data_IF_566509285340
#
_entry.id   IF_566509285340
#
_cell.length_a   1.000
_cell.length_b   1.000
_cell.length_c   1.000
_cell.angle_alpha   90.00
_cell.angle_beta   90.00
_cell.angle_gamma   90.00
#
_symmetry.space_group_name_H-M   'P 1'
#
loop_
_entity.id
_entity.type
_entity.pdbx_description
1 polymer ?
#
# COMPACT_ATOMS: atom_id res chain seq x y z
N UNK A 1 0.85 -18.20 17.88
CA UNK A 1 -0.61 -18.42 18.39
C UNK A 1 -1.46 -17.89 17.21
N UNK A 2 -1.70 -18.49 16.39
CA UNK A 2 -2.21 -17.32 14.66
C UNK A 2 -3.71 -16.90 15.59
N UNK A 3 -3.29 -15.32 16.18
CA UNK A 3 -4.46 -14.52 16.19
C UNK A 3 -4.96 -14.08 15.11
N UNK A 4 -6.16 -15.21 14.26
CA UNK A 4 -7.29 -14.83 13.38
C UNK A 4 -7.98 -13.48 13.78
N UNK A 5 -7.77 -12.30 13.06
CA UNK A 5 -8.46 -11.03 13.36
C UNK A 5 -10.25 -11.33 12.97
N UNK A 6 -10.99 -10.59 13.28
CA UNK A 6 -12.19 -10.76 13.14
C UNK A 6 -12.66 -10.09 11.71
N UNK A 7 -12.14 -9.85 10.62
CA UNK A 7 -12.43 -9.63 9.92
C UNK A 7 -13.84 -9.58 9.01
N UNK A 8 -14.49 -8.83 8.37
CA UNK A 8 -15.84 -8.52 7.72
C UNK A 8 -16.03 -9.53 6.97
N UNK A 9 -17.08 -10.14 6.26
CA UNK A 9 -17.30 -11.09 5.91
C UNK A 9 -18.41 -11.47 4.67
N UNK A 10 -19.04 -9.59 4.53
CA UNK A 10 -20.50 -9.76 3.78
C UNK A 10 -19.88 -9.05 2.31
N UNK A 11 -18.56 -8.41 2.21
CA UNK A 11 -18.05 -8.29 1.02
C UNK A 11 -17.70 -9.92 -0.06
N UNK A 12 -17.96 -9.46 -1.56
CA UNK A 12 -18.07 -10.54 -2.45
C UNK A 12 -16.43 -10.44 -2.37
N UNK A 13 -15.63 -11.95 -2.64
CA UNK A 13 -14.49 -11.91 -3.10
C UNK A 13 -14.16 -11.25 -4.35
N UNK A 14 -12.87 -10.68 -4.71
CA UNK A 14 -13.11 -10.25 -6.25
C UNK A 14 -12.31 -11.10 -7.12
N UNK A 15 -13.06 -10.87 -8.27
CA UNK A 15 -13.22 -12.09 -8.90
C UNK A 15 -11.72 -12.17 -10.11
N UNK A 16 -10.85 -13.44 -9.31
CA UNK A 16 -9.86 -13.67 -10.11
C UNK A 16 -9.49 -13.62 -12.05
N UNK A 17 -10.75 -13.78 -12.50
CA UNK A 17 -11.12 -13.53 -13.83
C UNK A 17 -10.19 -11.91 -13.98
N UNK A 18 -9.96 -10.65 -13.36
CA UNK A 18 -10.09 -9.98 -13.62
C UNK A 18 -8.65 -9.72 -13.01
N UNK A 19 -7.85 -10.07 -11.89
CA UNK A 19 -7.08 -10.11 -11.39
C UNK A 19 -5.61 -10.94 -12.68
N UNK A 20 -6.18 -12.02 -13.14
CA UNK A 20 -5.68 -13.35 -13.94
C UNK A 20 -4.38 -12.09 -15.04
N UNK A 21 -4.91 -11.39 -15.61
CA UNK A 21 -3.89 -11.25 -16.63
C UNK A 21 -3.07 -10.05 -15.91
N UNK A 22 -2.61 -9.93 -14.56
CA UNK A 22 -1.67 -9.22 -13.73
C UNK A 22 -0.85 -10.13 -13.24
N UNK A 23 -1.33 -11.39 -12.88
CA UNK A 23 -0.89 -12.32 -11.94
C UNK A 23 -0.01 -13.52 -12.80
N UNK A 24 -0.91 -13.55 -13.87
CA UNK A 24 0.16 -14.04 -15.11
C UNK A 24 1.72 -13.32 -15.61
N UNK A 25 1.57 -12.25 -15.59
CA UNK A 25 2.48 -10.69 -15.71
C UNK A 25 3.32 -11.21 -14.67
N UNK A 26 3.02 -11.07 -13.39
CA UNK A 26 3.63 -10.99 -12.11
C UNK A 26 4.51 -12.09 -12.24
N UNK A 27 4.13 -13.31 -12.53
CA UNK A 27 4.53 -14.74 -12.80
C UNK A 27 5.16 -14.84 -13.77
N UNK A 28 4.95 -14.15 -14.78
CA UNK A 28 6.05 -14.19 -15.87
C UNK A 28 7.53 -13.67 -15.45
N UNK A 29 7.25 -12.59 -15.04
CA UNK A 29 8.53 -11.77 -14.68
C UNK A 29 9.90 -12.63 -13.95
N UNK A 30 8.66 -13.11 -12.91
CA UNK A 30 9.62 -13.96 -11.80
C UNK A 30 9.92 -15.19 -12.06
N UNK A 31 9.58 -15.81 -13.49
CA UNK A 31 10.26 -17.06 -14.02
C UNK A 31 11.04 -16.57 -15.49
N UNK A 32 10.94 -15.20 -15.68
CA UNK A 32 12.17 -15.03 -16.43
C UNK A 32 13.63 -14.58 -15.90
N UNK A 33 12.84 -13.52 -15.08
CA UNK A 33 14.19 -13.42 -14.01
C UNK A 33 14.38 -14.02 -12.47
N UNK A 34 14.53 -15.52 -12.56
CA UNK A 34 14.52 -15.69 -11.68
C UNK A 34 15.83 -15.64 -10.24
N UNK A 35 16.97 -15.30 -10.69
CA UNK A 35 18.09 -15.01 -10.04
C UNK A 35 17.72 -13.98 -9.23
N UNK A 36 16.61 -12.52 -9.69
CA UNK A 36 16.74 -11.40 -9.25
C UNK A 36 15.28 -11.57 -8.35
N UNK A 37 14.16 -12.45 -8.66
CA UNK A 37 13.09 -12.66 -8.58
C UNK A 37 12.20 -13.62 -7.70
N UNK A 38 12.23 -13.64 -6.32
CA UNK A 38 11.69 -14.98 -5.91
C UNK A 38 10.07 -14.53 -5.84
N UNK A 39 8.82 -15.38 -5.91
CA UNK A 39 7.55 -15.53 -6.09
C UNK A 39 7.68 -16.09 -4.65
N UNK A 40 6.98 -15.44 -4.01
CA UNK A 40 6.31 -16.19 -2.50
C UNK A 40 4.83 -17.13 -3.02
N UNK A 41 4.84 -18.08 -2.67
CA UNK A 41 3.37 -18.90 -3.28
C UNK A 41 2.24 -18.30 -2.15
N UNK A 42 1.25 -18.05 -3.12
CA UNK A 42 0.28 -18.24 -2.78
C UNK A 42 -0.38 -19.11 -2.02
N UNK A 43 -1.50 -18.96 -0.93
CA UNK A 43 -2.18 -19.57 -0.13
C UNK A 43 -2.07 -21.38 -0.59
N UNK A 44 -3.00 -21.57 -1.07
CA UNK A 44 -3.41 -22.73 -2.14
C UNK A 44 -2.12 -23.85 -2.60
N UNK A 45 -0.91 -22.77 -2.46
CA UNK A 45 0.56 -24.08 -2.56
C UNK A 45 1.55 -23.74 -1.60
N UNK A 46 0.97 -23.15 -0.55
CA UNK A 46 2.18 -23.06 0.81
C UNK A 46 2.41 -24.79 1.39
N UNK A 47 3.30 -24.96 1.85
CA UNK A 47 3.38 -25.98 2.20
C UNK A 47 3.51 -26.29 3.76
N UNK A 48 3.44 -24.93 4.40
CA UNK A 48 3.12 -24.35 5.71
C UNK A 48 2.27 -24.14 6.38
N UNK A 49 1.13 -24.56 7.16
CA UNK A 49 0.24 -23.64 7.84
C UNK A 49 0.49 -22.18 7.93
N UNK A 50 0.02 -21.48 6.72
CA UNK A 50 0.54 -20.19 6.65
C UNK A 50 -0.09 -19.57 7.57
N UNK A 51 0.43 -18.64 8.35
CA UNK A 51 -0.60 -17.94 9.94
C UNK A 51 -1.07 -16.91 9.38
N UNK A 52 -0.93 -16.89 7.80
CA UNK A 52 -1.52 -15.30 7.83
C UNK A 52 -2.90 -15.34 7.17
N UNK A 53 -3.33 -14.40 8.10
CA UNK A 53 -5.09 -14.33 8.31
C UNK A 53 -5.29 -13.29 7.57
N UNK A 54 -5.93 -13.34 6.21
CA UNK A 54 -6.06 -12.32 5.20
C UNK A 54 -7.81 -12.16 5.24
N UNK A 55 -8.14 -10.62 4.73
CA UNK A 55 -9.25 -10.58 4.34
C UNK A 55 -10.28 -11.30 3.64
N UNK A 56 -11.29 -12.18 3.72
CA UNK A 56 -11.88 -12.95 3.00
C UNK A 56 -12.09 -11.99 1.28
N UNK A 57 -12.70 -11.00 1.05
CA UNK A 57 -12.26 -10.63 0.20
C UNK A 57 -11.21 -11.14 -1.20
N UNK A 58 -10.00 -11.15 -0.30
CA UNK A 58 -9.05 -11.47 -0.95
C UNK A 58 -8.03 -13.03 -1.18
N UNK A 59 -9.36 -13.86 -0.50
CA UNK A 59 -8.77 -15.20 -0.94
C UNK A 59 -8.25 -15.52 -2.21
N UNK A 60 -8.91 -15.52 -3.02
CA UNK A 60 -8.97 -15.73 -4.37
C UNK A 60 -7.23 -15.30 -5.11
N UNK A 61 -7.16 -14.30 -4.44
CA UNK A 61 -5.64 -13.25 -5.40
C UNK A 61 -4.61 -14.42 -4.30
N UNK A 62 -5.09 -14.43 -3.31
CA UNK A 62 -4.03 -14.86 -2.44
C UNK A 62 -3.98 -16.63 -2.38
N UNK A 63 -4.87 -16.74 -2.95
CA UNK A 63 -4.27 -18.66 -3.50
C UNK A 63 -3.60 -18.65 -4.70
N UNK A 64 -3.24 -17.72 -4.79
CA UNK A 64 -2.33 -17.39 -6.39
C UNK A 64 -1.20 -17.14 -6.28
N UNK A 65 -1.30 -15.67 -5.71
CA UNK A 65 0.28 -15.13 -5.30
C UNK A 65 -0.27 -14.53 -3.28
N UNK A 66 1.25 -15.25 -2.88
CA UNK A 66 1.78 -14.35 -1.94
C UNK A 66 2.18 -13.17 -1.34
N UNK A 67 3.22 -13.11 -2.81
CA UNK A 67 3.98 -11.78 -2.74
C UNK A 67 4.91 -12.45 -3.66
N UNK A 68 5.92 -10.79 -3.34
CA UNK A 68 7.24 -10.59 -3.92
C UNK A 68 8.96 -10.24 -3.17
N UNK A 69 9.52 -11.03 -3.57
CA UNK A 69 10.99 -10.69 -3.06
C UNK A 69 11.54 -10.58 -4.13
N UNK A 70 12.16 -9.13 -4.52
CA UNK A 70 13.07 -8.35 -5.43
C UNK A 70 14.65 -8.44 -4.98
N UNK A 71 15.61 -9.52 -5.32
CA UNK A 71 17.49 -9.41 -4.77
C UNK A 71 16.98 -9.84 -3.28
N UNK A 72 15.67 -10.49 -2.60
CA UNK A 72 15.45 -10.93 -1.22
C UNK A 72 15.16 -9.87 -0.39
N UNK A 73 14.68 -8.45 -0.82
CA UNK A 73 13.72 -7.65 -0.56
C UNK A 73 12.36 -8.12 -0.89
N UNK A 74 11.46 -7.92 0.51
CA UNK A 74 10.07 -7.94 0.35
C UNK A 74 9.89 -6.28 -0.32
N UNK A 75 8.98 -6.64 -1.38
CA UNK A 75 8.40 -5.64 -2.40
C UNK A 75 6.83 -5.61 -2.37
N UNK A 76 6.73 -6.70 -2.42
CA UNK A 76 5.26 -6.73 -2.52
C UNK A 76 4.86 -7.82 -1.38
N UNK A 77 4.00 -7.70 -0.21
CA UNK A 77 3.47 -8.74 0.60
C UNK A 77 1.92 -8.92 0.68
N UNK A 78 1.40 -10.36 0.61
CA UNK A 78 0.11 -10.67 0.53
C UNK A 78 -0.32 -11.34 1.86
N UNK A 79 0.10 -12.39 1.93
CA UNK A 79 0.25 -12.86 2.78
C UNK A 79 1.27 -12.62 3.96
N UNK A 80 0.46 -12.11 4.70
CA UNK A 80 0.92 -11.13 6.21
C UNK A 80 0.63 -12.26 7.52
N UNK A 81 2.01 -12.93 7.83
CA UNK A 81 1.40 -13.36 9.22
C UNK A 81 1.50 -13.10 10.51
N UNK A 82 2.62 -11.45 10.65
CA UNK A 82 2.89 -11.02 11.46
C UNK A 82 2.51 -9.54 11.43
N UNK A 83 1.62 -8.63 12.19
CA UNK A 83 1.37 -7.42 11.88
C UNK A 83 2.29 -6.53 12.60
N UNK A 84 2.72 -5.53 11.95
CA UNK A 84 3.27 -4.51 12.72
C UNK A 84 2.42 -3.14 13.36
N UNK A 85 2.11 -2.75 14.43
CA UNK A 85 1.15 -1.94 14.85
C UNK A 85 1.73 -0.64 15.19
N UNK A 86 2.80 -0.36 15.28
CA UNK A 86 4.01 0.69 15.16
C UNK A 86 4.78 1.14 14.19
N UNK A 87 4.67 2.56 14.03
CA UNK A 87 5.32 3.31 13.06
C UNK A 87 4.48 3.85 11.76
N UNK A 88 4.57 3.83 10.74
CA UNK A 88 3.48 4.13 9.56
C UNK A 88 1.94 4.03 9.97
N UNK A 89 1.87 3.15 10.77
CA UNK A 89 0.00 2.58 11.56
C UNK A 89 -0.39 3.54 12.41
N UNK A 90 1.05 4.66 13.15
CA UNK A 90 0.16 5.17 14.48
C UNK A 90 -0.92 5.98 13.97
N UNK A 91 -1.90 6.76 12.90
CA UNK A 91 -2.83 6.95 12.96
C UNK A 91 -4.39 5.87 12.69
N UNK A 92 -3.73 5.24 11.95
CA UNK A 92 -4.77 4.10 11.76
C UNK A 92 -5.34 3.37 12.49
N UNK A 93 -6.94 3.60 12.16
CA UNK A 93 -8.13 2.86 13.18
C UNK A 93 -7.69 0.91 13.23
N UNK A 94 -9.14 0.50 13.55
CA UNK A 94 -8.85 -0.81 13.86
C UNK A 94 -8.49 -1.83 12.80
N UNK A 95 -7.02 -2.64 13.41
CA UNK A 95 -6.66 -3.45 12.58
C UNK A 95 -7.36 -4.02 10.90
N UNK A 96 -8.42 -4.41 11.19
CA UNK A 96 -9.61 -4.82 10.44
C UNK A 96 -10.12 -3.71 9.33
N UNK A 97 -9.83 -2.82 9.45
CA UNK A 97 -10.26 -1.42 8.49
C UNK A 97 -8.99 -1.12 7.14
N UNK A 98 -8.12 -1.87 7.31
CA UNK A 98 -7.24 -2.04 6.21
C UNK A 98 -6.20 -3.36 6.45
N UNK A 99 -5.54 -3.51 5.11
CA UNK A 99 -4.54 -4.24 4.69
C UNK A 99 -3.23 -4.27 4.20
N UNK A 100 -2.04 -4.72 4.90
CA UNK A 100 -1.19 -4.08 4.59
C UNK A 100 -0.69 -4.82 2.70
N UNK A 101 0.28 -4.29 2.59
CA UNK A 101 0.33 -4.63 1.10
C UNK A 101 2.30 -4.21 0.84
N UNK A 102 3.04 -3.83 1.65
CA UNK A 102 4.01 -3.95 1.48
C UNK A 102 4.34 -2.67 2.85
N UNK A 103 5.81 -2.76 3.34
CA UNK A 103 5.99 -2.35 4.90
C UNK A 103 7.28 -1.95 5.30
N UNK A 104 7.69 -1.12 5.72
CA UNK A 104 8.93 -1.26 6.30
C UNK A 104 9.11 -0.15 7.87
N UNK A 105 10.18 -0.27 8.67
CA UNK A 105 9.92 0.29 9.77
C UNK A 105 9.42 2.15 9.66
N UNK A 106 9.70 2.69 8.54
CA UNK A 106 9.38 4.06 8.11
C UNK A 106 8.04 4.38 7.65
N UNK A 107 7.75 3.47 6.09
CA UNK A 107 6.42 3.31 5.48
C UNK A 107 5.69 2.16 5.29
N UNK A 108 4.80 2.56 4.45
CA UNK A 108 3.70 1.40 4.29
C UNK A 108 3.44 1.88 3.16
N UNK A 109 2.82 0.45 2.68
CA UNK A 109 1.61 0.81 1.74
C UNK A 109 0.18 -0.50 1.77
N UNK A 110 -1.07 0.27 2.30
CA UNK A 110 -2.34 -0.46 2.35
C UNK A 110 -3.35 0.00 1.87
N UNK A 111 -4.45 -1.26 1.86
CA UNK A 111 -5.66 -1.42 0.99
C UNK A 111 -6.62 -1.10 2.60
N UNK A 112 -7.22 0.54 2.06
CA UNK A 112 -8.41 0.09 2.65
C UNK A 112 -9.79 -0.68 2.65
N UNK A 113 -10.61 -1.06 3.78
CA UNK A 113 -11.27 -1.74 3.90
C UNK A 113 -12.69 -1.49 4.51
N UNK A 114 -13.76 -1.46 3.51
CA UNK A 114 -14.80 -0.75 4.65
C UNK A 114 -15.45 -2.08 6.14
N UNK A 115 -16.84 -1.55 6.27
CA UNK A 115 -16.99 -2.13 7.28
C UNK A 115 -17.98 -3.00 6.93
N UNK A 116 -17.90 -3.33 5.95
CA UNK A 116 -18.37 -4.95 4.78
C UNK A 116 -17.16 -6.27 4.70
N UNK A 117 -15.96 -5.28 4.88
CA UNK A 117 -14.82 -5.75 4.45
C UNK A 117 -14.28 -5.83 3.14
N UNK A 118 -15.05 -4.81 2.40
CA UNK A 118 -15.09 -5.00 0.75
C UNK A 118 -13.56 -3.87 0.44
N UNK A 119 -12.62 -4.28 0.10
CA UNK A 119 -11.56 -3.80 -0.36
C UNK A 119 -12.10 -2.42 -1.25
N UNK A 120 -11.31 -1.21 -1.14
CA UNK A 120 -11.42 0.06 -1.27
C UNK A 120 -10.27 0.01 -2.22
N UNK A 121 -9.19 2.13 -1.73
CA UNK A 121 -8.38 2.87 -2.14
C UNK A 121 -7.21 1.71 -1.48
N UNK A 122 -5.86 2.07 -2.21
CA UNK A 122 -4.78 1.86 -1.99
C UNK A 122 -4.08 3.33 -1.23
N UNK A 123 -3.40 3.68 -0.32
CA UNK A 123 -2.68 4.32 0.21
C UNK A 123 -1.21 4.07 0.21
N UNK A 124 -0.25 5.21 0.04
CA UNK A 124 1.05 5.09 0.99
C UNK A 124 1.33 5.61 1.80
N UNK A 125 1.72 5.76 2.99
CA UNK A 125 1.80 6.29 3.98
C UNK A 125 3.48 6.52 4.52
N UNK A 126 3.89 7.69 4.40
CA UNK A 126 5.57 8.22 4.86
C UNK A 126 5.68 8.20 6.03
N UNK A 127 6.97 9.19 6.30
CA UNK A 127 7.29 9.20 7.80
C UNK A 127 6.41 10.13 8.28
N UNK A 128 6.05 11.09 7.26
CA UNK A 128 5.26 12.20 8.04
C UNK A 128 3.79 11.80 8.50
N UNK A 129 3.42 10.95 7.81
CA UNK A 129 1.95 10.49 8.37
C UNK A 129 1.06 10.55 7.46
N UNK A 130 1.04 11.28 6.53
CA UNK A 130 0.64 11.95 5.08
C UNK A 130 -0.20 10.47 4.25
N UNK A 131 -1.05 10.65 4.09
CA UNK A 131 -2.43 9.72 2.98
C UNK A 131 -1.43 9.62 1.57
N UNK A 132 -1.07 9.01 0.95
CA UNK A 132 -0.86 9.54 -0.74
C UNK A 132 -1.55 8.14 -1.15
N UNK A 133 -2.52 8.30 -1.82
CA UNK A 133 -3.92 8.04 -3.20
C UNK A 133 -2.77 7.44 -4.01
N UNK A 134 -2.40 6.02 -3.89
CA UNK A 134 -1.70 5.26 -4.47
C UNK A 134 -2.38 4.44 -5.71
N UNK A 135 -3.73 4.08 -5.98
CA UNK A 135 -4.40 3.07 -6.57
C UNK A 135 -6.02 3.41 -6.27
N UNK A 136 -7.09 3.15 -7.23
CA UNK A 136 -8.08 3.21 -7.07
C UNK A 136 -8.72 2.30 -6.46
N UNK A 137 -7.82 0.96 -6.75
CA UNK A 137 -7.80 -0.45 -6.22
C UNK A 137 -7.08 -1.24 -6.03
N UNK A 138 -7.08 -2.51 -5.73
CA UNK A 138 -5.92 -3.21 -5.71
C UNK A 138 -5.60 -3.55 -7.03
N UNK A 139 -6.22 -3.99 -8.22
CA UNK A 139 -5.60 -4.61 -9.11
C UNK A 139 -5.19 -3.68 -9.88
N UNK A 140 -5.54 -2.38 -9.94
CA UNK A 140 -4.68 -0.86 -10.09
C UNK A 140 -3.78 -1.13 -9.61
N UNK A 141 -3.13 -0.98 -8.27
CA UNK A 141 -2.00 -1.16 -7.41
C UNK A 141 -0.79 -2.01 -8.41
N UNK A 142 -1.66 -3.62 -8.42
CA UNK A 142 -0.77 -4.39 -8.68
C UNK A 142 -0.06 -4.15 -10.18
N UNK A 143 -1.15 -4.02 -11.10
CA UNK A 143 -0.75 -3.15 -12.11
C UNK A 143 0.74 -2.77 -12.12
N UNK A 144 0.13 -1.31 -11.60
CA UNK A 144 1.69 -0.09 -11.10
C UNK A 144 2.61 -1.01 -10.68
N UNK A 145 2.41 -1.88 -9.70
CA UNK A 145 3.83 -2.61 -9.26
C UNK A 145 4.20 -3.67 -10.15
N UNK A 146 3.22 -4.49 -11.20
CA UNK A 146 4.17 -5.25 -12.29
C UNK A 146 4.87 -3.85 -13.28
N UNK A 147 4.34 -2.83 -13.72
CA UNK A 147 5.18 -1.81 -14.54
C UNK A 147 6.28 -1.40 -13.66
N UNK A 148 6.16 -0.98 -12.52
CA UNK A 148 7.99 -0.91 -11.33
C UNK A 148 8.64 -2.16 -11.89
N UNK A 149 8.23 -3.47 -11.38
CA UNK A 149 9.22 -4.58 -11.10
C UNK A 149 9.79 -4.47 -12.46
N UNK A 150 9.09 -4.53 -13.73
CA UNK A 150 9.60 -4.62 -15.33
C UNK A 150 10.39 -4.08 -15.55
N UNK A 151 10.35 -2.71 -14.85
CA UNK A 151 10.98 -1.58 -15.39
C UNK A 151 12.79 -1.62 -14.28
N UNK A 152 12.33 -1.73 -13.05
CA UNK A 152 13.49 -2.54 -12.27
C UNK A 152 14.13 -3.34 -13.10
N UNK A 153 13.60 -4.59 -13.14
CA UNK A 153 14.21 -5.39 -13.77
C UNK A 153 15.32 -5.21 -14.86
N UNK A 154 14.37 -4.48 -15.74
CA UNK A 154 15.23 -3.99 -17.23
C UNK A 154 16.15 -3.30 -17.06
N UNK A 155 16.14 -2.13 -15.97
CA UNK A 155 17.86 -1.49 -15.51
C UNK A 155 18.24 -2.33 -14.24
N UNK A 156 18.50 -3.73 -13.98
CA UNK A 156 18.95 -4.43 -13.00
C UNK A 156 20.16 -5.41 -14.76
N UNK A 157 19.47 -5.63 -15.32
CA UNK A 157 19.98 -6.54 -16.26
C UNK A 157 20.88 -5.42 -17.21
N UNK A 158 20.39 -4.02 -17.48
CA UNK A 158 21.54 -3.52 -18.10
C UNK A 158 22.94 -2.97 -17.08
N UNK A 159 22.78 -2.72 -15.91
CA UNK A 159 23.70 -2.62 -14.95
C UNK A 159 24.96 -4.02 -15.11
N UNK A 160 24.08 -5.19 -15.55
CA UNK A 160 25.56 -6.47 -15.68
C UNK A 160 25.60 -6.65 -14.58
N UNK A 161 25.99 -7.88 -14.46
CA UNK A 161 26.63 -9.13 -13.39
C UNK A 161 28.40 -8.23 -13.31
N UNK A 162 28.66 -7.23 -12.18
CA UNK A 162 29.72 -7.02 -12.02
C UNK A 162 30.17 -8.02 -11.30
N UNK A 163 31.60 -8.59 -11.42
CA UNK A 163 31.88 -9.90 -11.25
C UNK A 163 32.43 -9.86 -9.39
N UNK A 164 32.62 -8.34 -8.98
CA UNK A 164 32.79 -8.35 -7.09
C UNK A 164 31.20 -7.41 -6.63
N UNK A 165 30.34 -7.23 -7.63
CA UNK A 165 29.13 -6.66 -6.95
C UNK A 165 28.85 -8.01 -5.78
N UNK A 166 29.12 -7.63 -4.57
CA UNK A 166 28.19 -8.75 -3.47
C UNK A 166 26.58 -8.92 -3.63
N UNK A 167 26.03 -9.56 -3.28
CA UNK A 167 24.65 -9.60 -3.36
C UNK A 167 24.25 -8.68 -2.74
N UNK A 168 24.53 -7.94 -1.59
CA UNK A 168 23.88 -6.41 -0.63
C UNK A 168 23.82 -5.50 -1.92
N UNK A 169 24.86 -5.03 -2.71
CA UNK A 169 24.99 -4.14 -3.49
C UNK A 169 23.89 -4.09 -4.75
N UNK A 170 23.44 -5.70 -5.27
CA UNK A 170 22.65 -5.69 -6.20
C UNK A 170 20.86 -5.35 -5.61
N UNK A 171 20.78 -6.12 -3.88
CA UNK A 171 19.72 -5.43 -3.61
C UNK A 171 19.59 -4.41 -3.21
N UNK A 172 20.52 -3.28 -2.50
CA UNK A 172 20.27 -2.24 -2.99
C UNK A 172 20.10 -1.57 -3.77
N UNK A 173 20.45 -1.10 -5.47
CA UNK A 173 20.15 -0.98 -6.41
C UNK A 173 18.66 -1.23 -6.71
N UNK A 174 18.53 -2.72 -6.35
CA UNK A 174 17.17 -3.21 -6.54
C UNK A 174 16.01 -2.39 -6.05
N UNK A 175 16.28 -1.99 -4.51
CA UNK A 175 15.93 -1.01 -3.71
C UNK A 175 15.48 0.51 -4.12
N UNK A 176 16.61 1.13 -4.24
CA UNK A 176 17.02 2.02 -5.31
C UNK A 176 15.81 2.21 -6.30
N UNK A 177 15.84 1.59 -7.20
CA UNK A 177 14.85 1.16 -8.43
C UNK A 177 13.34 0.87 -8.43
N UNK A 178 13.15 0.21 -7.13
CA UNK A 178 11.63 0.62 -6.95
C UNK A 178 11.46 1.71 -6.30
N UNK A 179 12.35 2.31 -5.21
CA UNK A 179 11.84 3.48 -4.71
C UNK A 179 11.32 4.96 -5.80
N UNK A 180 12.60 4.55 -6.89
CA UNK A 180 12.65 5.41 -8.20
C UNK A 180 11.07 5.18 -9.00
N UNK A 181 11.18 4.04 -9.64
CA UNK A 181 9.57 3.76 -10.46
C UNK A 181 8.17 3.25 -9.31
N UNK A 182 8.29 3.13 -8.23
CA UNK A 182 6.63 3.00 -7.53
C UNK A 182 6.84 3.91 -6.07
N UNK A 183 7.95 3.56 -4.87
CA UNK A 183 7.07 3.82 -3.25
C UNK A 183 7.83 5.69 -3.04
N UNK A 184 8.70 6.77 -4.21
CA UNK A 184 8.55 7.82 -3.89
C UNK A 184 7.57 8.22 -4.46
N UNK A 185 6.54 8.23 -5.42
CA UNK A 185 5.49 8.29 -5.61
C UNK A 185 4.35 8.16 -5.21
N UNK A 186 4.34 6.99 -4.34
CA UNK A 186 3.54 6.41 -3.26
C UNK A 186 3.71 6.88 -2.05
N UNK A 187 4.64 7.02 -1.50
CA UNK A 187 5.01 7.48 0.11
C UNK A 187 5.18 8.74 0.14
N UNK A 188 5.50 9.64 -1.07
CA UNK A 188 5.60 11.25 -1.21
C UNK A 188 6.62 11.41 -0.48
N UNK A 189 7.75 10.54 -0.41
CA UNK A 189 9.47 10.62 -0.48
C UNK A 189 10.19 10.92 -1.47
N UNK A 190 9.90 11.75 -2.43
CA UNK A 190 10.70 13.00 -3.25
C UNK A 190 10.85 13.69 -2.56
N UNK A 191 12.77 13.11 -2.24
CA UNK A 191 13.44 13.89 -1.15
C UNK A 191 14.37 15.15 -2.41
N UNK A 192 13.45 16.44 -2.17
CA UNK A 192 15.11 17.25 -2.30
C UNK A 192 14.10 17.95 -3.94
N UNK A 193 13.21 18.70 -3.65
CA UNK A 193 12.99 20.00 -4.81
C UNK A 193 14.02 20.74 -5.85
N UNK A 194 15.11 20.39 -4.82
CA UNK A 194 16.32 21.40 -5.28
C UNK A 194 17.91 20.57 -6.34
N UNK A 195 17.46 18.90 -5.96
CA UNK A 195 18.41 18.19 -6.67
C UNK A 195 18.05 17.59 -8.05
N UNK A 196 16.81 16.73 -8.32
CA UNK A 196 16.57 16.44 -9.55
C UNK A 196 15.88 17.57 -10.22
N UNK A 197 16.77 18.41 -11.05
CA UNK A 197 15.99 18.91 -12.76
C UNK A 197 15.47 18.14 -13.80
N UNK A 198 14.98 16.92 -13.31
CA UNK A 198 14.54 16.26 -14.59
C UNK A 198 13.54 15.55 -14.20
N UNK A 199 12.79 16.00 -13.06
CA UNK A 199 11.46 15.13 -12.84
C UNK A 199 10.31 16.16 -12.04
N UNK A 200 10.84 17.42 -12.77
CA UNK A 200 9.88 18.57 -11.90
C UNK A 200 8.43 18.24 -12.55
N UNK A 201 7.44 18.21 -11.63
CA UNK A 201 5.90 19.12 -12.05
C UNK A 201 4.90 17.86 -12.34
N UNK A 202 4.81 17.23 -11.34
CA UNK A 202 3.57 17.18 -10.74
C UNK A 202 3.29 17.94 -9.28
N UNK A 203 2.11 18.97 -9.32
CA UNK A 203 2.10 19.82 -7.94
C UNK A 203 1.12 18.44 -7.58
N UNK A 204 1.59 17.92 -6.62
CA UNK A 204 1.09 16.95 -5.41
C UNK A 204 -0.38 17.45 -5.11
N UNK A 205 -1.53 16.62 -5.50
CA UNK A 205 -2.81 17.18 -5.53
C UNK A 205 -3.20 17.77 -3.79
N UNK A 206 -3.14 18.53 -2.95
CA UNK A 206 -3.13 18.42 -1.37
C UNK A 206 -4.67 18.43 -1.31
N UNK A 207 -5.54 17.60 -0.50
CA UNK A 207 -6.87 17.31 -0.16
C UNK A 207 -7.04 17.90 1.10
N UNK A 208 -7.51 19.28 1.63
CA UNK A 208 -7.79 19.69 3.04
C UNK A 208 -8.55 19.06 3.62
N UNK A 209 -8.30 18.59 5.16
CA UNK A 209 -8.83 18.81 5.81
C UNK A 209 -10.16 19.64 6.31
N UNK A 210 -11.23 19.50 6.26
CA UNK A 210 -12.24 20.09 6.94
C UNK A 210 -13.00 19.63 7.83
N UNK A 211 -13.84 20.89 8.84
CA UNK A 211 -14.78 20.37 9.91
C UNK A 211 -15.75 19.62 9.56
N UNK A 212 -15.38 18.35 9.81
CA UNK A 212 -16.48 17.27 9.69
C UNK A 212 -18.27 18.08 9.94
N UNK A 213 -18.87 18.70 10.73
CA UNK A 213 -19.75 19.94 10.96
C UNK A 213 -20.16 20.74 9.39
N UNK A 214 -18.88 21.02 9.08
CA UNK A 214 -19.45 21.98 7.85
C UNK A 214 -19.00 21.32 6.29
N UNK A 215 -18.38 19.99 6.57
CA UNK A 215 -17.95 19.71 5.26
C UNK A 215 -19.50 19.68 3.96
N UNK A 216 -20.38 19.53 4.72
CA UNK A 216 -21.69 19.11 3.99
C UNK A 216 -21.62 17.46 2.92
N UNK A 217 -20.75 16.72 4.07
CA UNK A 217 -21.14 15.57 3.64
C UNK A 217 -21.98 14.49 4.55
N UNK A 218 -22.97 13.90 3.90
CA UNK A 218 -23.80 12.88 5.02
C UNK A 218 -23.03 11.93 4.89
N UNK A 219 -23.89 10.93 6.02
CA UNK A 219 -23.16 9.92 6.91
C UNK A 219 -21.96 9.49 7.01
N UNK A 220 -20.88 10.74 8.01
CA UNK A 220 -20.05 10.26 8.57
C UNK A 220 -19.73 9.45 9.31
N UNK A 221 -18.66 8.86 10.26
CA UNK A 221 -19.00 8.34 11.16
C UNK A 221 -19.23 8.84 12.51
N UNK A 222 -20.35 8.79 13.45
CA UNK A 222 -20.58 9.15 14.41
C UNK A 222 -18.62 9.73 15.43
N UNK A 223 -18.93 11.00 16.04
CA UNK A 223 -17.57 11.43 16.44
C UNK A 223 -16.26 11.80 15.33
N UNK A 224 -16.63 12.07 14.15
CA UNK A 224 -15.93 12.38 12.80
C UNK A 224 -15.61 14.14 13.67
N UNK A 225 -14.48 14.27 13.54
CA UNK A 225 -13.99 16.15 13.72
C UNK A 225 -13.69 16.26 12.19
N UNK A 226 -13.01 15.87 11.25
CA UNK A 226 -12.55 16.26 10.37
C UNK A 226 -12.83 15.51 9.10
N UNK A 227 -12.74 15.69 7.84
CA UNK A 227 -12.58 15.01 7.10
C UNK A 227 -12.43 15.52 5.27
N UNK A 228 -11.16 14.64 4.95
CA UNK A 228 -11.19 14.74 3.70
C UNK A 228 -11.43 13.66 2.00
N UNK A 229 -12.08 14.71 1.47
CA UNK A 229 -12.82 13.95 0.09
C UNK A 229 -12.28 13.73 -0.79
N UNK A 230 -11.82 12.10 -1.27
CA UNK A 230 -11.09 12.05 -2.53
C UNK A 230 -11.69 11.11 -3.66
N UNK A 231 -12.73 11.44 -3.30
CA UNK A 231 -14.14 10.54 -3.97
C UNK A 231 -13.33 11.66 -5.49
N UNK A 232 -13.42 12.31 -5.85
CA UNK A 232 -12.94 13.14 -7.36
C UNK A 232 -11.55 13.40 -6.81
N UNK A 233 -10.56 13.05 -6.14
CA UNK A 233 -9.11 13.88 -6.01
C UNK A 233 -8.60 12.46 -7.22
N UNK A 234 -7.49 13.10 -7.85
CA UNK A 234 -6.47 11.93 -8.95
C UNK A 234 -5.79 10.89 -7.67
N UNK A 235 -5.10 9.91 -8.59
CA UNK A 235 -4.04 9.19 -7.82
C UNK A 235 -3.05 10.26 -7.57
N UNK A 236 -1.99 9.94 -6.62
CA UNK A 236 -1.12 10.95 -6.41
C UNK A 236 -1.40 11.91 -5.22
N UNK A 237 -2.82 12.25 -5.30
CA UNK A 237 -3.34 13.05 -3.98
C UNK A 237 -3.12 12.90 -2.81
N UNK A 238 -2.85 14.20 -2.00
CA UNK A 238 -2.42 13.67 -0.79
C UNK A 238 -2.83 14.44 0.59
N UNK A 239 -3.11 14.04 1.70
CA UNK A 239 -4.13 14.50 2.73
C UNK A 239 -2.54 14.19 4.09
N UNK A 240 -2.59 15.49 4.25
CA UNK A 240 -1.78 16.08 5.43
C UNK A 240 -2.39 15.74 6.81
N UNK A 241 -2.00 14.38 7.94
CA UNK A 241 -2.69 14.48 9.06
C UNK A 241 -2.74 15.39 9.98
N UNK A 242 -1.28 15.27 10.16
CA UNK A 242 -0.84 15.66 11.39
C UNK A 242 -0.46 17.00 12.04
N UNK A 243 -1.27 18.33 10.48
CA UNK A 243 -1.50 19.35 10.51
C UNK A 243 -2.20 20.20 10.65
N UNK A 244 -3.33 19.08 11.37
CA UNK A 244 -4.41 19.23 11.40
C UNK A 244 -4.59 20.16 12.73
N UNK A 245 -5.22 21.04 13.03
CA UNK A 245 -6.14 22.15 13.69
C UNK A 245 -7.05 21.05 14.59
N UNK A 246 -6.53 20.35 15.43
CA UNK A 246 -7.46 19.70 16.40
C UNK A 246 -7.42 19.82 18.04
N UNK A 247 -8.52 19.76 18.66
CA UNK A 247 -8.44 19.69 19.85
C UNK A 247 -7.81 18.49 20.52
N UNK A 248 -6.41 18.93 21.06
CA UNK A 248 -5.83 17.21 21.99
C UNK A 248 -4.25 17.09 21.22
N UNK A 249 -3.69 15.78 21.85
CA UNK A 249 -2.58 15.92 20.90
C UNK A 249 -3.32 14.66 19.17
N UNK A 250 -2.32 15.44 18.55
CA UNK A 250 -2.80 15.23 17.12
C UNK A 250 -2.34 13.31 16.98
N UNK A 251 -1.86 12.64 18.05
CA UNK A 251 -1.11 11.36 18.03
C UNK A 251 -2.35 10.22 18.68
N UNK A 252 -3.59 10.89 19.22
CA UNK A 252 -4.56 10.26 19.74
C UNK A 252 -5.91 10.37 19.08
N UNK A 253 -5.71 10.61 17.68
CA UNK A 253 -6.67 11.43 16.66
C UNK A 253 -6.54 9.34 15.43
N UNK A 254 -7.40 8.94 15.19
CA UNK A 254 -7.68 7.80 14.44
C UNK A 254 -8.19 8.11 12.94
N UNK A 255 -8.09 6.97 12.00
CA UNK A 255 -8.54 7.38 10.94
C UNK A 255 -9.45 6.21 11.07
N UNK A 256 -10.55 6.96 10.43
CA UNK A 256 -12.02 5.92 9.66
C UNK A 256 -12.43 6.15 8.48
N UNK A 257 -12.21 4.89 7.77
CA UNK A 257 -12.69 4.90 6.20
C UNK A 257 -14.36 4.79 6.06
N UNK A 258 -14.41 5.81 4.98
CA UNK A 258 -15.80 5.76 4.18
C UNK A 258 -15.94 5.84 2.81
N UNK A 259 -16.90 5.35 1.98
CA UNK A 259 -16.45 5.20 0.55
C UNK A 259 -15.88 4.54 -0.19
N UNK A 260 -14.99 3.52 0.60
CA UNK A 260 -14.31 2.85 -0.11
C UNK A 260 -12.72 3.16 0.32
N UNK A 261 -12.47 3.65 1.43
CA UNK A 261 -11.53 4.54 1.86
C UNK A 261 -10.91 6.41 0.91
N UNK A 262 -12.13 6.50 0.15
CA UNK A 262 -12.33 7.73 -0.62
C UNK A 262 -12.47 9.08 0.61
N UNK A 263 -13.44 8.77 1.31
CA UNK A 263 -13.29 9.84 2.76
C UNK A 263 -12.36 9.36 4.22
N UNK A 264 -11.81 10.38 3.96
CA UNK A 264 -10.79 9.88 5.09
C UNK A 264 -11.52 10.64 6.33
N UNK A 265 -11.57 10.44 7.73
CA UNK A 265 -12.18 11.33 8.40
C UNK A 265 -11.04 10.88 9.71
N UNK A 266 -10.74 12.65 10.53
CA UNK A 266 -9.66 11.44 11.82
C UNK A 266 -11.67 11.57 13.16
N UNK A 267 -10.93 11.03 13.99
CA UNK A 267 -11.40 11.24 14.91
C UNK A 267 -10.99 10.75 16.28
N UNK A 268 -11.51 11.47 17.51
CA UNK A 268 -10.27 10.57 18.96
C UNK A 268 -11.18 9.09 18.88
N UNK A 269 -10.23 8.04 19.63
CA UNK A 269 -10.88 6.67 20.47
C UNK A 269 -11.99 7.17 21.74
#
# INVERSE_FOLDING_TARGET
>A
MNSSLPWPTEAPVIPLREARPILDRIASLARTHEQDVTLVPGAALAEEDTAADPPPALEQILDELGGIELCGIPVLMLLIEDRTDVGPYTLLGKATTFYPLYETPEVAVVLTLDDDGAPGVVYGIGEDLALQLAAPDLLSYLERFADALEASLQALAQRGDEPDTKGDARAEAAQELMDQHLFAAIVGAGEDEDEYEGAAGQDTAVVPLQDASASGIDALPDGALLVADLRAAPVGARVDLIDADVPGDPLDLRIAWRDRGRLVTLHTD
#
